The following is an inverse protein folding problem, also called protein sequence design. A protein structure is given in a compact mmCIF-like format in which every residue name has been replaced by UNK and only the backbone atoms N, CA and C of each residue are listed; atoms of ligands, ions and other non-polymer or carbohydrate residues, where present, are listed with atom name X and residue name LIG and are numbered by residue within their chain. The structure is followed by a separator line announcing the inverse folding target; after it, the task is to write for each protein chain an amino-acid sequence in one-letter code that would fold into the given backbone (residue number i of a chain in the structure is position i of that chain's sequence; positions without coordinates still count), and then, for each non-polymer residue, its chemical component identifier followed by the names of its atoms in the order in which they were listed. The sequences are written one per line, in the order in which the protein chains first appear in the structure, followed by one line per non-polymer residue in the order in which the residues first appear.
data_IF_326504942026
#
_entry.id   IF_326504942026
#
_cell.length_a   1.000
_cell.length_b   1.000
_cell.length_c   1.000
_cell.angle_alpha   90.00
_cell.angle_beta   90.00
_cell.angle_gamma   90.00
#
_symmetry.space_group_name_H-M   'P 1'
#
loop_
_entity.id
_entity.type
_entity.pdbx_description
1 polymer ?
#
# COMPACT_ATOMS: atom_id res chain seq x y z
N UNK A 1 21.25 2.69 11.70
CA UNK A 1 20.31 3.43 11.21
C UNK A 1 19.73 3.01 10.90
N UNK A 2 18.42 3.16 10.11
CA UNK A 2 17.47 3.08 9.18
C UNK A 2 18.02 4.52 7.90
N UNK A 3 18.61 4.32 6.90
CA UNK A 3 18.93 4.88 5.56
C UNK A 3 17.58 5.84 5.47
N UNK A 4 17.52 6.88 5.60
CA UNK A 4 16.12 7.50 5.49
C UNK A 4 15.87 8.09 3.77
N UNK A 5 17.10 7.42 3.00
CA UNK A 5 17.31 7.04 1.61
C UNK A 5 16.20 6.38 0.72
N UNK A 6 16.29 5.09 1.47
CA UNK A 6 15.41 4.41 1.18
C UNK A 6 14.44 4.06 1.37
N UNK A 7 13.11 3.53 0.75
CA UNK A 7 12.09 3.15 1.67
C UNK A 7 12.22 2.21 2.01
N UNK A 8 12.06 0.82 2.94
CA UNK A 8 11.75 -0.31 3.34
C UNK A 8 10.09 -0.27 3.25
N UNK A 9 10.03 -0.97 1.91
CA UNK A 9 8.58 -1.42 1.27
C UNK A 9 8.03 -2.80 1.08
N UNK A 10 7.26 -3.67 0.80
CA UNK A 10 7.22 -5.18 0.92
C UNK A 10 6.00 -4.77 -0.05
N UNK A 11 6.37 -5.28 -1.57
CA UNK A 11 5.26 -5.24 -2.91
C UNK A 11 4.66 -6.99 -2.70
N UNK A 12 3.63 -6.98 -3.62
CA UNK A 12 3.58 -8.48 -4.11
C UNK A 12 2.09 -8.72 -5.30
N UNK A 13 3.05 -8.75 -6.27
CA UNK A 13 2.08 -9.52 -6.97
C UNK A 13 0.90 -10.54 -7.34
N UNK A 14 0.40 -10.62 -7.87
CA UNK A 14 -1.12 -12.02 -8.10
C UNK A 14 0.23 -13.42 -8.78
N UNK A 15 -0.69 -13.89 -8.53
CA UNK A 15 0.00 -15.32 -9.53
C UNK A 15 -0.26 -14.93 -10.58
N UNK A 16 0.19 -14.91 -12.23
CA UNK A 16 0.18 -14.96 -13.18
C UNK A 16 -0.81 -15.84 -13.37
N UNK A 17 -1.14 -17.04 -12.87
CA UNK A 17 -2.64 -18.07 -13.29
C UNK A 17 -3.48 -17.76 -12.43
N UNK A 18 -3.43 -16.41 -11.71
CA UNK A 18 -4.51 -16.51 -10.81
C UNK A 18 -5.68 -16.37 -11.76
N UNK A 19 -6.84 -16.79 -11.59
CA UNK A 19 -8.24 -17.45 -11.77
C UNK A 19 -9.05 -16.47 -11.13
N UNK A 20 -9.50 -15.00 -12.07
CA UNK A 20 -10.42 -14.00 -11.28
C UNK A 20 -12.02 -14.65 -11.61
N UNK A 21 -12.07 -15.83 -12.83
CA UNK A 21 -13.43 -16.30 -12.61
C UNK A 21 -14.07 -17.40 -12.01
N UNK A 22 -13.26 -17.51 -10.53
CA UNK A 22 -13.43 -18.27 -9.76
C UNK A 22 -14.37 -17.56 -8.53
N UNK A 23 -16.14 -17.69 -8.84
CA UNK A 23 -16.70 -17.90 -7.95
C UNK A 23 -16.84 -18.85 -6.78
N UNK A 24 -15.86 -18.01 -5.89
CA UNK A 24 -15.98 -19.29 -4.79
C UNK A 24 -17.97 -18.76 -4.04
N UNK A 25 -18.46 -20.10 -4.21
CA UNK A 25 -20.11 -20.37 -3.71
C UNK A 25 -19.89 -19.68 -2.62
N UNK A 26 -19.21 -19.30 -1.63
CA UNK A 26 -19.37 -19.37 -0.43
C UNK A 26 -18.68 -17.24 -0.06
N UNK A 27 -18.91 -16.59 -0.80
CA UNK A 27 -19.09 -14.75 -0.98
C UNK A 27 -19.96 -14.42 -1.14
N UNK A 28 -20.51 -13.31 -0.35
CA UNK A 28 -21.92 -12.80 -1.18
C UNK A 28 -21.36 -11.92 -1.86
N UNK A 29 -20.42 -11.83 -2.26
CA UNK A 29 -19.95 -10.91 -3.55
C UNK A 29 -18.88 -11.15 -4.74
N UNK A 30 -19.84 -10.68 -5.71
CA UNK A 30 -19.08 -11.10 -7.03
C UNK A 30 -17.65 -10.13 -7.37
N UNK A 31 -16.86 -10.51 -7.51
CA UNK A 31 -15.39 -9.64 -7.07
C UNK A 31 -15.27 -9.89 -8.86
N UNK A 32 -15.26 -8.32 -9.60
CA UNK A 32 -15.14 -8.21 -10.94
C UNK A 32 -13.40 -7.56 -11.26
N UNK A 33 -12.89 -8.10 -11.51
CA UNK A 33 -11.68 -7.34 -11.88
C UNK A 33 -11.19 -7.51 -13.72
N UNK A 34 -10.45 -6.05 -13.38
CA UNK A 34 -10.42 -5.84 -14.94
C UNK A 34 -8.62 -6.61 -14.93
N UNK A 35 -7.88 -7.37 -15.65
CA UNK A 35 -7.01 -8.49 -15.48
C UNK A 35 -5.74 -7.24 -16.25
N UNK A 36 -5.83 -6.49 -16.95
CA UNK A 36 -5.17 -5.31 -17.59
C UNK A 36 -4.99 -4.06 -16.45
N UNK A 37 -5.94 -4.01 -15.92
CA UNK A 37 -5.48 -2.89 -14.28
C UNK A 37 -6.08 -3.67 -13.14
N UNK A 38 -5.51 -4.46 -12.49
CA UNK A 38 -5.27 -4.70 -11.47
C UNK A 38 -5.37 -3.76 -10.37
N UNK A 39 -6.41 -3.81 -9.58
CA UNK A 39 -6.34 -2.80 -8.47
C UNK A 39 -5.01 -3.26 -7.43
N UNK A 40 -4.39 -1.90 -6.78
CA UNK A 40 -3.50 -1.96 -6.14
C UNK A 40 -3.54 -1.62 -4.71
N UNK A 41 -3.20 -1.68 -3.48
CA UNK A 41 -3.65 -1.79 -2.52
C UNK A 41 -2.52 -1.36 -1.48
N UNK A 42 -2.30 0.04 -1.19
CA UNK A 42 -1.43 0.48 -0.61
C UNK A 42 -2.01 0.31 0.96
N UNK A 43 -1.13 -0.41 2.01
CA UNK A 43 -1.50 -1.06 3.47
C UNK A 43 -0.47 -0.05 3.83
N UNK A 44 -0.69 1.12 4.63
CA UNK A 44 -0.36 1.93 5.44
C UNK A 44 -0.23 1.82 6.95
N UNK A 45 0.93 1.26 7.59
CA UNK A 45 1.23 0.80 8.88
C UNK A 45 0.93 1.93 9.59
N UNK A 46 0.16 1.71 11.16
CA UNK A 46 0.39 2.30 12.85
C UNK A 46 1.42 2.66 12.80
N UNK A 47 1.38 3.44 13.90
CA UNK A 47 2.85 3.84 15.01
C UNK A 47 3.43 2.64 15.71
N UNK A 48 4.67 2.51 15.31
CA UNK A 48 5.62 0.98 15.75
C UNK A 48 4.76 0.03 14.92
N UNK A 49 4.23 0.14 14.04
CA UNK A 49 4.01 -1.43 13.21
C UNK A 49 5.14 -1.71 12.65
N UNK A 50 5.59 -3.30 12.16
CA UNK A 50 6.47 -4.19 11.83
C UNK A 50 5.62 -4.68 10.90
N UNK A 51 5.80 -4.62 9.48
CA UNK A 51 5.50 -5.17 7.88
C UNK A 51 4.96 -6.68 8.13
N UNK A 52 5.42 -7.82 9.20
CA UNK A 52 4.57 -8.84 9.97
C UNK A 52 3.32 -8.65 10.27
N UNK A 53 3.18 -7.61 10.94
CA UNK A 53 1.64 -7.50 11.20
C UNK A 53 0.50 -7.12 10.13
N UNK A 54 1.67 -6.59 8.78
CA UNK A 54 0.68 -5.84 8.17
C UNK A 54 0.43 -7.39 7.10
N UNK A 55 1.37 -7.81 7.03
CA UNK A 55 1.36 -9.54 6.40
C UNK A 55 0.14 -10.40 5.89
N UNK A 56 -0.43 -10.26 7.13
CA UNK A 56 -2.04 -10.96 7.72
C UNK A 56 -2.92 -10.09 6.85
N UNK A 57 -3.21 -8.85 7.14
CA UNK A 57 -4.15 -7.82 6.52
C UNK A 57 -3.90 -7.98 5.19
N UNK A 58 -2.54 -7.74 4.27
CA UNK A 58 -2.42 -7.82 3.08
C UNK A 58 -3.29 -9.26 2.58
N UNK A 59 -2.68 -10.49 2.79
CA UNK A 59 -3.09 -11.22 2.67
C UNK A 59 -4.54 -11.76 2.34
N UNK A 60 -5.78 -10.63 2.80
CA UNK A 60 -6.93 -10.69 2.02
C UNK A 60 -6.85 -10.11 0.92
N UNK A 61 -6.10 -9.09 0.43
CA UNK A 61 -6.10 -8.84 -1.12
C UNK A 61 -5.59 -9.62 -1.69
N UNK A 62 -4.45 -10.19 -1.44
CA UNK A 62 -3.80 -10.95 -2.11
C UNK A 62 -4.28 -12.34 -2.79
N UNK A 63 -4.85 -13.31 -1.95
CA UNK A 63 -6.08 -13.94 -1.65
C UNK A 63 -7.14 -13.61 -2.97
N UNK A 64 -7.22 -12.71 -3.16
CA UNK A 64 -8.08 -11.80 -4.62
C UNK A 64 -7.39 -11.76 -5.36
N UNK A 65 -6.04 -11.77 -5.63
CA UNK A 65 -5.24 -11.76 -6.78
C UNK A 65 -4.55 -10.12 -6.66
N UNK A 66 -5.47 -9.80 -5.88
CA UNK A 66 -5.07 -8.35 -5.55
C UNK A 66 -3.38 -7.69 -5.73
N UNK A 67 -2.63 -6.76 -6.12
CA UNK A 67 -1.69 -6.36 -6.38
C UNK A 67 -1.74 -5.37 -4.82
N UNK A 68 -0.56 -6.09 -3.00
CA UNK A 68 -0.60 -5.18 -2.20
C UNK A 68 1.11 -4.38 -2.23
N UNK A 69 0.81 -3.42 -1.37
CA UNK A 69 1.91 -2.75 -1.20
C UNK A 69 2.15 -2.11 0.18
N UNK A 70 3.08 -2.77 1.16
CA UNK A 70 2.62 -2.62 2.38
C UNK A 70 4.01 -1.55 2.80
N UNK A 71 3.89 -0.33 3.25
CA UNK A 71 4.58 0.22 3.67
C UNK A 71 4.45 1.00 5.45
N UNK A 72 5.44 0.65 6.48
CA UNK A 72 5.36 1.40 7.70
C UNK A 72 6.26 2.59 7.77
N UNK A 73 5.60 4.10 8.37
CA UNK A 73 6.41 4.76 8.12
C UNK A 73 7.67 4.39 10.26
N UNK A 74 8.73 5.36 9.65
CA UNK A 74 9.49 5.35 11.11
C UNK A 74 8.56 5.95 12.27
N UNK A 75 8.76 5.08 13.35
CA UNK A 75 7.58 6.02 14.45
C UNK A 75 8.40 7.75 14.86
N UNK A 76 10.09 7.78 14.54
CA UNK A 76 10.57 9.00 14.76
C UNK A 76 9.66 10.18 13.78
N UNK A 77 9.25 9.78 12.93
CA UNK A 77 8.60 10.79 11.76
C UNK A 77 7.29 10.52 12.13
N UNK A 78 6.92 10.44 12.61
CA UNK A 78 5.13 10.65 13.38
C UNK A 78 5.30 11.33 14.29
N UNK A 79 6.29 11.29 15.24
CA UNK A 79 5.85 12.10 16.47
C UNK A 79 7.10 13.04 16.70
N UNK A 80 8.53 12.92 16.34
CA UNK A 80 9.44 13.91 16.21
C UNK A 80 10.16 14.61 15.04
N UNK A 81 10.73 13.78 13.89
CA UNK A 81 10.42 14.71 12.49
C UNK A 81 9.69 14.34 11.81
N UNK A 82 8.22 14.97 11.51
CA UNK A 82 7.54 15.00 11.27
C UNK A 82 7.71 15.87 9.85
N UNK A 83 8.37 16.75 9.35
CA UNK A 83 9.21 17.41 8.13
C UNK A 83 9.73 16.20 6.77
N UNK A 84 10.15 14.71 7.55
CA UNK A 84 10.35 13.94 7.13
C UNK A 84 9.43 13.31 6.19
N UNK A 85 8.50 13.32 6.75
CA UNK A 85 7.04 12.58 6.39
C UNK A 85 6.73 13.14 5.04
N UNK A 86 6.76 14.21 4.31
CA UNK A 86 6.57 15.29 3.19
C UNK A 86 7.86 14.65 2.25
N UNK A 87 8.61 13.98 2.25
CA UNK A 87 9.61 13.59 1.70
C UNK A 87 9.27 11.85 1.69
N UNK A 88 9.03 11.12 2.47
CA UNK A 88 8.42 10.26 2.39
C UNK A 88 7.18 9.81 1.52
N UNK A 89 6.26 11.40 1.49
CA UNK A 89 5.26 10.81 0.72
C UNK A 89 5.55 10.93 -1.04
N UNK A 90 6.28 11.76 -0.86
CA UNK A 90 7.02 12.36 -2.25
C UNK A 90 7.78 10.90 -3.00
N UNK A 91 8.71 10.53 -2.36
CA UNK A 91 9.22 9.03 -2.68
C UNK A 91 7.86 7.92 -2.42
N UNK A 92 7.08 8.19 -1.87
CA UNK A 92 6.34 7.02 -1.94
C UNK A 92 5.37 7.24 -3.34
N UNK A 93 4.77 8.13 -4.07
CA UNK A 93 4.47 8.67 -5.30
C UNK A 93 5.28 8.06 -6.13
N UNK A 94 6.19 8.81 -6.17
CA UNK A 94 7.71 8.29 -6.99
C UNK A 94 7.55 7.11 -7.59
N UNK A 95 7.60 6.30 -6.41
CA UNK A 95 7.92 4.70 -6.11
C UNK A 95 6.61 4.14 -7.14
N UNK A 96 5.40 4.92 -7.01
CA UNK A 96 3.89 4.85 -7.49
C UNK A 96 4.09 4.66 -9.04
N UNK A 97 4.66 5.99 -9.33
CA UNK A 97 5.07 6.93 -10.93
C UNK A 97 6.61 5.51 -11.39
N UNK A 98 7.18 5.20 -10.93
CA UNK A 98 8.54 4.18 -11.28
C UNK A 98 7.70 2.69 -11.77
N UNK A 99 7.11 2.66 -11.40
CA UNK A 99 6.11 1.15 -11.21
C UNK A 99 5.04 1.31 -12.24
N UNK A 100 4.63 2.41 -12.53
CA UNK A 100 3.75 2.56 -13.54
C UNK A 100 2.52 2.22 -13.09
N UNK A 101 1.93 2.50 -11.96
CA UNK A 101 0.83 2.19 -10.70
C UNK A 101 -0.22 2.94 -10.74
N UNK A 102 0.15 4.64 -11.47
CA UNK A 102 -0.76 5.35 -11.62
C UNK A 102 -1.80 5.16 -12.77
N UNK A 103 -2.02 3.80 -13.79
CA UNK A 103 -2.39 3.04 -14.91
C UNK A 103 -3.67 2.38 -14.37
N UNK A 104 -3.29 2.06 -12.82
CA UNK A 104 -4.36 1.33 -12.13
C UNK A 104 -5.47 1.70 -10.75
N UNK A 105 -6.28 0.86 -11.01
CA UNK A 105 -7.33 1.98 -9.73
C UNK A 105 -6.09 1.73 -8.59
N UNK A 106 -6.40 2.29 -7.38
CA UNK A 106 -5.31 2.65 -6.27
C UNK A 106 -6.34 2.68 -5.41
N UNK A 107 -6.34 2.34 -3.85
CA UNK A 107 -7.01 1.96 -3.07
C UNK A 107 -5.98 1.78 -1.62
N UNK A 108 -6.10 2.84 -0.82
CA UNK A 108 -5.28 3.49 0.25
C UNK A 108 -5.73 2.81 1.51
N UNK A 109 -5.28 1.63 2.18
CA UNK A 109 -5.67 1.10 3.43
C UNK A 109 -5.54 1.68 4.48
N UNK A 110 -5.72 2.43 5.29
CA UNK A 110 -4.75 3.67 6.49
C UNK A 110 -5.10 2.88 7.75
N UNK A 111 -4.11 2.51 8.81
CA UNK A 111 -4.36 1.63 9.89
C UNK A 111 -4.09 3.11 10.67
N UNK A 112 -4.83 2.94 11.78
CA UNK A 112 -4.94 4.30 13.04
C UNK A 112 -4.37 5.69 12.44
N UNK A 113 -3.95 6.42 13.63
CA UNK A 113 -3.66 7.79 13.26
C UNK A 113 -2.47 7.61 12.24
N UNK A 114 -1.08 6.61 12.56
CA UNK A 114 -0.34 6.38 12.04
C UNK A 114 -0.18 6.76 10.40
N UNK A 115 -0.99 5.17 10.00
CA UNK A 115 -1.66 5.07 8.50
C UNK A 115 -2.16 6.34 8.12
N UNK A 116 -3.18 7.26 8.87
CA UNK A 116 -3.63 8.66 7.95
C UNK A 116 -2.71 9.75 8.32
N UNK A 117 -1.84 9.68 9.04
CA UNK A 117 -0.68 11.21 9.34
C UNK A 117 0.23 10.31 7.55
N UNK A 118 0.60 9.11 7.55
CA UNK A 118 1.30 9.17 6.36
C UNK A 118 0.44 9.47 4.82
N UNK A 119 -0.87 9.11 5.06
CA UNK A 119 -2.01 9.09 4.08
C UNK A 119 -2.02 10.72 3.67
N UNK A 120 -2.01 11.32 4.65
CA UNK A 120 -1.68 13.06 4.61
C UNK A 120 -1.20 13.57 3.85
N UNK A 121 0.16 13.08 3.72
CA UNK A 121 1.78 13.27 3.41
C UNK A 121 1.61 13.26 1.70
N UNK A 122 1.33 11.25 1.90
CA UNK A 122 1.45 11.37 0.18
C UNK A 122 0.18 11.62 -0.85
N UNK A 123 -1.07 11.90 -0.34
CA UNK A 123 -2.22 13.25 -0.79
C UNK A 123 -1.19 14.09 -1.31
N UNK A 124 -1.07 14.82 0.00
CA UNK A 124 -0.08 16.26 -0.34
C UNK A 124 0.37 16.39 -1.59
N UNK A 125 1.23 15.02 -1.58
CA UNK A 125 2.14 14.67 -2.76
C UNK A 125 1.71 14.52 -4.05
N UNK A 126 0.76 13.93 -4.16
CA UNK A 126 -0.47 13.55 -5.51
C UNK A 126 -0.70 14.98 -6.10
N UNK A 127 -0.85 15.79 -5.56
CA UNK A 127 -1.55 17.19 -5.83
C UNK A 127 -0.56 18.07 -6.32
N UNK A 128 0.50 17.86 -6.14
CA UNK A 128 1.55 18.74 -6.69
C UNK A 128 2.36 18.21 -8.37
#
# INVERSE_FOLDING_TARGET
MADLDNLEYYIKFPNPNFNYNQNNSDNDFVFVVNEDKIPIILLFGWAGCQDKYLSKYSQIYEEKGLITLRYTAPVKCLFWKRYQMISIGQKLVKLLIDLNFETHPIIVHCFSNGGAFLYQNFSMALEK
#
